data_IF_831724766833
#
_entry.id   IF_831724766833
#
_cell.length_a   1.000
_cell.length_b   1.000
_cell.length_c   1.000
_cell.angle_alpha   90.00
_cell.angle_beta   90.00
_cell.angle_gamma   90.00
#
_symmetry.space_group_name_H-M   'P 1'
#
loop_
_entity.id
_entity.type
_entity.pdbx_description
1 polymer ?
#
# COMPACT_ATOMS: atom_id res chain seq x y z
N UNK A 1 -17.65 23.22 -2.52
CA UNK A 1 -18.72 22.38 -3.29
C UNK A 1 -18.56 21.58 -2.23
N UNK A 2 -18.54 21.25 -0.58
CA UNK A 2 -18.37 20.13 -0.15
C UNK A 2 -19.32 18.95 -0.25
N UNK A 3 -18.54 17.95 -0.91
CA UNK A 3 -19.23 16.51 -0.96
C UNK A 3 -19.22 16.15 0.49
N UNK A 4 -20.90 16.02 0.67
CA UNK A 4 -21.33 15.49 2.09
C UNK A 4 -20.93 14.11 2.03
N UNK A 5 -19.77 13.62 2.51
CA UNK A 5 -19.64 12.01 2.10
C UNK A 5 -20.68 11.12 3.73
N UNK A 6 -21.58 10.78 3.04
CA UNK A 6 -22.18 9.78 3.72
C UNK A 6 -20.86 8.46 4.20
N UNK A 7 -20.17 8.88 5.10
CA UNK A 7 -18.52 7.78 5.38
C UNK A 7 -19.20 6.98 6.22
N UNK A 8 -20.57 6.87 6.68
CA UNK A 8 -20.87 5.63 7.35
C UNK A 8 -21.47 4.52 6.40
N UNK A 9 -22.27 4.75 5.72
CA UNK A 9 -22.66 3.51 4.71
C UNK A 9 -22.14 3.27 3.34
N UNK A 10 -21.09 3.92 2.86
CA UNK A 10 -20.31 3.71 1.55
C UNK A 10 -19.04 3.10 2.02
N UNK A 11 -18.57 2.90 3.36
CA UNK A 11 -16.85 2.17 3.47
C UNK A 11 -17.74 1.12 4.48
N UNK A 12 -17.46 -0.03 4.38
CA UNK A 12 -17.80 -1.24 5.40
C UNK A 12 -16.58 -1.04 7.20
N UNK A 13 -17.28 0.15 7.56
CA UNK A 13 -16.10 0.71 8.92
C UNK A 13 -17.07 -0.38 10.00
N UNK A 14 -16.29 -0.31 10.88
CA UNK A 14 -16.68 -0.71 12.24
C UNK A 14 -17.29 -0.10 13.12
N UNK A 15 -18.87 -0.05 13.55
CA UNK A 15 -19.01 1.62 13.86
C UNK A 15 -19.40 1.45 15.73
N UNK A 16 -19.14 2.07 16.58
CA UNK A 16 -19.32 2.13 17.73
C UNK A 16 -19.94 3.48 17.88
N UNK A 17 -20.83 2.97 19.33
CA UNK A 17 -21.55 4.40 19.45
C UNK A 17 -21.82 4.49 20.62
N UNK A 18 -22.36 6.04 21.08
CA UNK A 18 -22.38 6.34 22.71
C UNK A 18 -21.24 6.37 23.06
N UNK A 19 -20.11 6.64 22.48
CA UNK A 19 -18.28 6.88 23.14
C UNK A 19 -18.24 7.98 23.79
N UNK A 20 -18.13 7.52 24.79
CA UNK A 20 -18.10 8.88 26.04
C UNK A 20 -16.44 8.63 26.79
N UNK A 21 -16.35 9.75 27.36
CA UNK A 21 -15.44 9.50 28.70
C UNK A 21 -15.50 8.88 29.94
N UNK A 22 -15.23 8.29 30.28
CA UNK A 22 -14.79 7.65 31.70
C UNK A 22 -13.81 8.18 32.64
N UNK A 23 -12.37 8.18 31.80
CA UNK A 23 -11.67 8.60 32.92
C UNK A 23 -10.34 9.04 32.11
N UNK A 24 -9.39 9.83 32.62
CA UNK A 24 -7.95 10.23 31.96
C UNK A 24 -6.96 9.84 33.05
N UNK A 25 -5.71 9.72 31.97
CA UNK A 25 -5.05 8.91 33.04
C UNK A 25 -3.78 9.61 32.36
N UNK A 26 -2.21 10.04 33.06
CA UNK A 26 -1.53 10.74 33.04
C UNK A 26 -0.28 9.82 32.78
N UNK A 27 0.39 9.75 31.73
CA UNK A 27 0.94 8.79 31.40
C UNK A 27 2.66 9.92 30.44
N UNK A 28 3.82 8.66 30.51
CA UNK A 28 4.90 9.48 30.18
C UNK A 28 4.56 9.65 28.31
N UNK A 29 3.98 9.08 27.83
CA UNK A 29 3.45 9.16 26.44
C UNK A 29 2.43 10.60 26.01
N UNK A 30 1.86 11.31 27.60
CA UNK A 30 0.93 12.11 27.51
C UNK A 30 0.00 11.75 28.30
N UNK A 31 -1.61 12.47 27.73
CA UNK A 31 -2.95 12.21 28.51
C UNK A 31 -3.78 10.72 27.34
N UNK A 32 -3.81 10.22 28.15
CA UNK A 32 -4.47 9.06 28.13
C UNK A 32 -5.86 8.78 28.17
N UNK A 33 -6.60 8.55 27.59
CA UNK A 33 -8.18 9.05 27.51
C UNK A 33 -8.62 7.23 27.83
N UNK A 34 -9.59 7.17 28.62
CA UNK A 34 -10.46 5.97 28.80
C UNK A 34 -11.64 6.47 28.60
N UNK A 35 -12.26 5.58 27.33
CA UNK A 35 -13.53 6.15 26.24
C UNK A 35 -14.10 4.36 27.09
N UNK A 36 -15.46 4.68 26.85
CA UNK A 36 -16.76 3.74 27.01
C UNK A 36 -17.53 3.95 25.60
N UNK A 37 -17.59 3.11 25.34
CA UNK A 37 -18.64 2.45 23.79
C UNK A 37 -19.87 1.84 23.97
N UNK A 38 -20.88 1.17 22.53
CA UNK A 38 -21.97 0.35 22.62
C UNK A 38 -21.17 -0.11 20.92
N UNK A 39 -21.76 -1.18 20.87
CA UNK A 39 -21.36 -2.66 19.40
C UNK A 39 -22.62 -2.63 19.62
N UNK A 40 -23.31 -3.75 18.31
CA UNK A 40 -23.90 -4.50 18.12
C UNK A 40 -23.26 -5.59 17.69
N UNK A 41 -21.30 -5.56 17.71
CA UNK A 41 -20.65 -6.68 17.18
C UNK A 41 -19.68 -7.16 18.01
N UNK A 42 -20.67 -7.53 19.02
CA UNK A 42 -19.94 -7.71 20.91
C UNK A 42 -18.66 -8.75 20.88
N UNK A 43 -19.07 -9.72 19.69
CA UNK A 43 -17.83 -11.00 19.64
C UNK A 43 -16.58 -10.67 18.55
N UNK A 44 -16.99 -9.71 17.78
CA UNK A 44 -16.12 -9.26 16.93
C UNK A 44 -14.59 -8.13 17.77
N UNK A 45 -14.75 -7.27 18.59
CA UNK A 45 -14.52 -6.99 19.35
C UNK A 45 -13.93 -7.51 20.73
N UNK A 46 -14.27 -8.29 21.06
CA UNK A 46 -13.30 -9.62 21.82
C UNK A 46 -12.13 -10.59 21.24
N UNK A 47 -12.25 -10.62 19.48
CA UNK A 47 -11.37 -11.05 19.31
C UNK A 47 -10.45 -10.67 18.46
N UNK A 48 -10.69 -9.69 17.77
CA UNK A 48 -9.79 -8.87 16.33
C UNK A 48 -9.76 -7.51 16.28
N UNK A 49 -10.38 -6.93 16.94
CA UNK A 49 -10.88 -5.22 16.80
C UNK A 49 -10.41 -4.64 17.73
N UNK A 50 -10.05 -2.95 18.03
CA UNK A 50 -9.25 -2.50 18.59
C UNK A 50 -8.24 -2.76 19.27
N UNK A 51 -7.73 -3.24 18.53
CA UNK A 51 -5.96 -3.93 19.06
C UNK A 51 -5.50 -2.64 19.07
N UNK A 52 -4.11 -2.51 20.43
CA UNK A 52 -3.58 -1.57 20.21
C UNK A 52 -2.35 -0.66 19.14
N UNK A 53 -2.19 0.13 19.06
CA UNK A 53 -2.06 0.44 17.48
C UNK A 53 -2.83 0.98 16.35
N UNK A 54 -4.40 0.60 16.53
CA UNK A 54 -5.26 0.70 15.92
C UNK A 54 -5.51 2.38 15.65
N UNK A 55 -5.67 3.45 14.93
CA UNK A 55 -6.34 4.03 14.45
C UNK A 55 -7.56 3.81 14.43
N UNK A 56 -8.61 5.06 15.38
CA UNK A 56 -9.97 5.18 15.24
C UNK A 56 -9.75 6.54 15.12
N UNK A 57 -11.43 7.01 14.57
CA UNK A 57 -11.81 8.39 14.23
C UNK A 57 -13.31 8.55 14.96
N UNK A 58 -13.18 9.69 15.61
CA UNK A 58 -14.61 9.67 16.57
C UNK A 58 -15.11 11.22 15.54
N UNK A 59 -16.47 11.14 15.89
CA UNK A 59 -17.33 12.57 15.49
C UNK A 59 -18.32 12.22 15.93
N UNK A 60 -18.78 13.27 16.46
CA UNK A 60 -20.82 13.83 16.68
C UNK A 60 -21.41 14.75 15.72
N UNK A 61 -21.27 14.71 14.63
CA UNK A 61 -21.45 15.45 13.53
C UNK A 61 -21.79 14.92 12.42
N UNK A 62 -21.90 13.32 11.94
CA UNK A 62 -21.74 12.55 10.99
C UNK A 62 -20.32 13.09 10.16
N UNK A 63 -18.84 12.82 10.89
CA UNK A 63 -17.60 12.78 10.25
C UNK A 63 -17.82 14.39 9.81
N UNK A 64 -18.39 15.06 9.98
CA UNK A 64 -18.28 16.50 9.27
C UNK A 64 -17.20 16.74 10.28
N UNK A 65 -16.66 16.49 11.35
CA UNK A 65 -15.83 17.28 11.62
C UNK A 65 -15.31 15.89 12.84
N UNK A 66 -13.88 15.65 12.54
CA UNK A 66 -12.75 14.36 12.81
C UNK A 66 -11.98 14.88 13.60
N UNK A 67 -11.89 13.82 14.90
CA UNK A 67 -11.09 13.80 16.02
C UNK A 67 -10.39 12.61 15.87
N UNK A 68 -8.55 12.33 15.67
CA UNK A 68 -7.97 11.26 15.03
C UNK A 68 -7.55 10.58 17.15
N UNK A 69 -7.48 9.37 17.27
CA UNK A 69 -6.61 8.68 18.05
C UNK A 69 -6.78 7.35 17.89
N UNK A 70 -5.37 6.68 19.01
CA UNK A 70 -4.43 5.28 18.34
C UNK A 70 -4.99 5.05 19.93
N UNK A 71 -5.32 3.40 19.87
CA UNK A 71 -5.82 2.77 20.96
C UNK A 71 -4.06 2.77 21.63
N UNK A 72 -4.38 2.54 22.49
CA UNK A 72 -3.16 2.00 23.71
C UNK A 72 -3.53 1.24 24.33
N UNK A 73 -4.73 0.73 24.48
CA UNK A 73 -4.73 -0.60 25.95
C UNK A 73 -6.27 -0.49 25.59
N UNK A 74 -6.57 -2.40 25.97
CA UNK A 74 -7.83 -2.96 25.63
C UNK A 74 -8.05 -3.81 26.76
N UNK A 75 -8.19 -3.70 27.86
CA UNK A 75 -8.30 -4.22 29.17
C UNK A 75 -9.13 -5.43 28.77
N UNK A 76 -9.04 -6.78 28.65
CA UNK A 76 -10.28 -7.73 28.26
C UNK A 76 -11.17 -7.82 29.29
N UNK A 77 -10.68 -7.43 30.67
CA UNK A 77 -11.93 -7.57 31.77
C UNK A 77 -12.88 -6.43 31.41
N UNK A 78 -12.69 -5.00 30.83
CA UNK A 78 -13.69 -4.40 30.54
C UNK A 78 -14.45 -4.75 29.15
N UNK A 79 -13.68 -5.42 28.13
CA UNK A 79 -14.46 -6.13 27.17
C UNK A 79 -15.08 -6.95 26.86
N UNK A 80 -15.23 -7.73 28.35
CA UNK A 80 -16.07 -8.78 28.75
C UNK A 80 -17.67 -8.05 29.53
N UNK A 81 -17.74 -7.28 29.25
CA UNK A 81 -19.03 -6.83 30.25
C UNK A 81 -20.27 -7.24 28.44
N UNK A 82 -21.13 -7.03 29.22
CA UNK A 82 -22.41 -7.12 27.83
C UNK A 82 -23.17 -5.49 27.84
N UNK A 83 -22.66 -4.30 28.31
CA UNK A 83 -22.82 -3.54 28.46
C UNK A 83 -21.62 -2.37 28.74
N UNK A 84 -21.41 -1.07 28.63
CA UNK A 84 -20.13 -0.14 29.09
C UNK A 84 -18.72 -0.51 28.31
N UNK A 85 -18.56 -0.75 26.77
CA UNK A 85 -16.89 -1.55 26.90
C UNK A 85 -16.34 -0.76 26.89
N UNK A 86 -14.94 -0.44 27.36
CA UNK A 86 -14.26 0.57 28.00
C UNK A 86 -12.89 0.04 27.29
N UNK A 87 -12.02 0.93 26.19
CA UNK A 87 -10.59 1.17 26.11
C UNK A 87 -9.96 2.03 26.64
N UNK A 88 -8.52 2.47 26.34
CA UNK A 88 -7.84 3.21 26.70
C UNK A 88 -7.33 4.14 24.83
N UNK A 89 -7.32 5.57 25.13
CA UNK A 89 -7.29 6.21 23.08
C UNK A 89 -6.18 7.00 24.01
N UNK A 90 -5.06 7.54 22.73
CA UNK A 90 -4.25 8.63 22.62
C UNK A 90 -4.68 9.47 21.70
N UNK A 91 -5.54 10.49 22.13
CA UNK A 91 -5.33 11.58 21.04
C UNK A 91 -4.17 12.73 20.34
N UNK A 92 -3.83 12.97 19.06
CA UNK A 92 -2.84 13.27 18.66
C UNK A 92 -2.98 14.95 19.05
N UNK A 93 -1.78 15.83 19.10
CA UNK A 93 -2.16 16.81 20.01
C UNK A 93 -3.08 17.59 19.25
N UNK A 94 -3.33 17.97 18.39
CA UNK A 94 -4.04 18.98 17.80
C UNK A 94 -5.66 18.37 17.63
N UNK A 95 -6.14 16.93 18.41
CA UNK A 95 -7.17 16.38 18.79
C UNK A 95 -7.39 16.37 20.06
N UNK A 96 -6.46 16.66 20.66
CA UNK A 96 -6.72 16.57 22.71
C UNK A 96 -7.64 17.46 23.49
N UNK A 97 -8.00 18.72 23.03
CA UNK A 97 -8.81 19.40 23.08
C UNK A 97 -9.92 19.25 22.58
N UNK A 98 -11.15 19.02 23.62
CA UNK A 98 -12.46 19.24 23.24
C UNK A 98 -13.69 18.51 23.86
N UNK A 99 -15.08 18.81 23.69
CA UNK A 99 -16.24 18.64 24.84
C UNK A 99 -16.77 17.76 23.99
N UNK A 100 -17.09 16.70 25.24
CA UNK A 100 -17.55 15.48 25.19
C UNK A 100 -19.43 15.83 25.54
N UNK A 101 -19.86 15.39 24.16
CA UNK A 101 -21.34 15.84 24.28
C UNK A 101 -22.31 14.95 24.78
N UNK A 102 -23.18 15.03 25.50
CA UNK A 102 -24.33 13.92 26.54
C UNK A 102 -24.52 13.15 25.60
N UNK A 103 -24.79 13.34 23.99
CA UNK A 103 -25.10 12.29 23.17
C UNK A 103 -23.82 11.57 22.79
N UNK A 104 -23.12 11.62 23.10
CA UNK A 104 -21.57 10.83 22.92
C UNK A 104 -20.95 10.95 21.46
N UNK A 105 -19.83 10.17 21.44
CA UNK A 105 -19.39 10.07 19.53
C UNK A 105 -19.56 9.20 18.93
N UNK A 106 -19.68 8.93 17.57
CA UNK A 106 -19.53 7.65 16.78
C UNK A 106 -18.14 7.75 16.60
N UNK A 107 -17.83 6.57 16.59
CA UNK A 107 -16.23 5.93 16.55
C UNK A 107 -16.25 5.16 15.56
N UNK A 108 -15.47 5.38 14.58
CA UNK A 108 -15.21 4.01 13.72
C UNK A 108 -13.52 3.70 13.48
N UNK A 109 -13.32 2.62 13.46
CA UNK A 109 -11.98 1.89 13.33
C UNK A 109 -11.86 1.72 12.07
N UNK A 110 -10.44 2.16 11.61
CA UNK A 110 -9.79 1.89 10.36
C UNK A 110 -9.27 0.90 9.91
N UNK A 111 -9.79 0.05 8.49
CA UNK A 111 -9.57 -1.07 7.91
C UNK A 111 -8.33 -1.56 8.11
N UNK A 112 -7.45 -0.71 8.10
CA UNK A 112 -6.06 -1.27 8.00
C UNK A 112 -5.38 -0.57 9.52
N UNK A 113 -4.27 -1.70 9.66
CA UNK A 113 -3.50 -1.34 11.10
C UNK A 113 -2.62 -0.08 10.59
N UNK A 114 -3.14 0.87 11.62
CA UNK A 114 -2.21 2.30 11.37
C UNK A 114 -1.22 2.30 11.70
N UNK A 115 -0.75 1.73 12.51
CA UNK A 115 1.09 1.14 13.20
C UNK A 115 1.64 0.62 12.15
N UNK A 116 1.46 0.15 11.03
CA UNK A 116 2.52 -0.55 10.00
C UNK A 116 2.71 0.40 8.88
N UNK A 117 1.74 1.21 8.99
CA UNK A 117 2.05 3.15 7.94
C UNK A 117 2.57 3.74 8.25
N UNK A 118 2.21 4.11 9.85
CA UNK A 118 2.78 5.19 10.52
C UNK A 118 4.00 6.36 10.30
N UNK A 119 5.00 5.61 9.69
CA UNK A 119 6.05 5.79 9.46
C UNK A 119 6.58 6.58 7.85
N UNK A 120 5.53 5.38 7.32
CA UNK A 120 5.42 6.35 5.69
C UNK A 120 4.65 7.29 5.45
N UNK A 121 3.49 7.31 6.60
CA UNK A 121 2.31 8.40 6.08
C UNK A 121 3.65 9.87 6.89
N UNK A 122 4.23 9.51 8.10
CA UNK A 122 4.97 10.33 8.39
C UNK A 122 6.26 10.94 7.67
N UNK A 123 6.83 9.57 7.00
CA UNK A 123 7.78 10.45 5.30
C UNK A 123 6.68 11.17 4.49
N UNK A 124 5.77 10.86 4.40
CA UNK A 124 4.86 11.38 3.18
C UNK A 124 4.66 13.18 3.44
N UNK A 125 4.31 13.54 4.88
CA UNK A 125 3.99 14.57 5.35
C UNK A 125 5.26 15.58 5.08
N UNK A 126 5.99 14.76 5.78
CA UNK A 126 7.52 15.41 6.04
C UNK A 126 8.67 16.14 4.73
N UNK A 127 8.19 15.38 3.49
CA UNK A 127 8.71 15.02 2.64
C UNK A 127 8.32 16.61 1.56
N UNK A 128 9.92 16.62 1.10
CA UNK A 128 9.79 18.23 -0.02
C UNK A 128 8.77 17.43 -1.05
N UNK A 129 7.48 18.31 -1.55
CA UNK A 129 6.96 17.99 -2.54
C UNK A 129 7.79 18.12 -4.09
N UNK A 130 8.66 18.98 -4.58
CA UNK A 130 9.49 19.13 -5.06
C UNK A 130 10.55 17.47 -5.37
N UNK A 131 10.93 17.65 -4.19
CA UNK A 131 11.73 16.01 -4.22
C UNK A 131 11.43 14.38 -4.56
N UNK A 132 9.76 14.53 -4.91
CA UNK A 132 9.33 13.52 -4.94
C UNK A 132 9.64 12.38 -6.13
N UNK A 133 10.23 11.40 -5.83
CA UNK A 133 10.94 10.35 -6.87
C UNK A 133 9.66 10.13 -7.80
N UNK A 134 10.43 10.18 -8.99
CA UNK A 134 8.95 9.86 -10.29
C UNK A 134 7.76 10.66 -10.25
N UNK A 135 7.62 12.09 -9.64
CA UNK A 135 6.74 13.04 -10.37
C UNK A 135 6.25 13.21 -10.97
N UNK A 136 7.31 13.56 -12.03
CA UNK A 136 6.72 13.67 -13.58
C UNK A 136 6.12 12.43 -13.79
N UNK A 137 5.75 11.59 -13.82
CA UNK A 137 5.10 10.26 -13.81
C UNK A 137 3.71 10.00 -13.13
N UNK A 138 4.07 10.10 -11.69
CA UNK A 138 2.82 9.73 -10.39
C UNK A 138 2.01 10.99 -10.39
N UNK A 139 2.79 12.03 -10.62
CA UNK A 139 1.97 13.39 -10.13
C UNK A 139 1.19 14.36 -11.55
N UNK A 140 2.29 14.50 -12.69
CA UNK A 140 2.16 15.50 -13.63
C UNK A 140 1.78 14.58 -14.17
N UNK A 141 1.71 13.19 -14.33
CA UNK A 141 1.07 12.40 -15.26
C UNK A 141 1.38 12.05 -16.92
N UNK A 142 3.01 12.71 -16.63
CA UNK A 142 3.53 12.74 -18.16
C UNK A 142 4.06 10.95 -18.88
N UNK A 143 3.29 10.70 -19.71
CA UNK A 143 3.26 9.70 -20.16
C UNK A 143 4.32 9.06 -21.01
N UNK A 144 5.23 10.02 -21.69
CA UNK A 144 6.66 9.73 -22.25
C UNK A 144 7.55 9.50 -21.07
N UNK A 145 8.08 8.23 -21.01
CA UNK A 145 9.11 7.81 -20.29
C UNK A 145 10.76 7.56 -20.95
N UNK A 146 11.48 8.13 -20.57
CA UNK A 146 12.84 8.08 -20.59
C UNK A 146 13.47 7.04 -20.64
N UNK A 147 14.83 6.22 -21.31
CA UNK A 147 15.17 5.51 -20.72
C UNK A 147 15.94 5.26 -19.58
N UNK A 148 16.10 3.93 -18.42
CA UNK A 148 17.21 4.41 -17.75
C UNK A 148 18.22 4.67 -17.83
N UNK A 149 18.44 6.00 -16.84
CA UNK A 149 20.18 6.02 -16.71
C UNK A 149 21.36 4.91 -16.92
N UNK A 150 21.15 3.56 -16.62
CA UNK A 150 22.34 2.87 -16.18
C UNK A 150 21.77 2.16 -17.89
N UNK A 151 20.71 2.42 -18.67
CA UNK A 151 20.97 2.12 -20.04
C UNK A 151 21.84 3.04 -21.20
N UNK A 152 21.68 4.69 -20.85
CA UNK A 152 22.38 5.37 -21.13
C UNK A 152 24.16 5.08 -21.08
N UNK A 153 24.38 4.39 -20.37
CA UNK A 153 26.06 4.23 -19.55
C UNK A 153 26.50 2.83 -20.27
N UNK A 154 25.54 1.69 -20.30
CA UNK A 154 25.95 0.90 -20.84
C UNK A 154 25.34 0.04 -22.28
N UNK A 155 26.17 -0.97 -22.63
CA UNK A 155 25.70 -1.55 -24.06
C UNK A 155 24.30 -2.04 -23.73
N UNK A 156 23.29 -1.61 -25.27
CA UNK A 156 21.93 -2.28 -25.08
C UNK A 156 21.94 -3.28 -25.92
N UNK A 157 22.77 -4.21 -26.32
CA UNK A 157 22.72 -5.52 -26.75
C UNK A 157 22.53 -6.29 -25.28
N UNK A 158 21.20 -7.31 -25.22
CA UNK A 158 21.10 -8.22 -24.23
C UNK A 158 21.19 -9.34 -24.53
N UNK A 159 21.16 -10.35 -23.89
CA UNK A 159 21.16 -12.16 -24.10
C UNK A 159 20.00 -12.49 -23.28
N UNK A 160 19.52 -12.71 -24.10
CA UNK A 160 18.35 -13.54 -23.84
C UNK A 160 18.28 -15.02 -23.69
N UNK A 161 19.22 -15.43 -23.71
CA UNK A 161 18.94 -17.05 -24.02
C UNK A 161 18.75 -17.97 -22.65
N UNK A 162 18.91 -17.13 -21.53
CA UNK A 162 19.11 -18.09 -20.16
C UNK A 162 17.29 -17.53 -19.62
N UNK A 163 16.88 -16.95 -20.25
CA UNK A 163 15.36 -16.16 -20.11
C UNK A 163 14.41 -17.55 -20.15
N UNK A 164 13.79 -18.13 -18.96
CA UNK A 164 12.48 -19.02 -19.70
C UNK A 164 11.84 -19.06 -20.26
N UNK A 165 11.16 -17.69 -21.03
CA UNK A 165 10.26 -17.69 -21.87
C UNK A 165 11.08 -17.98 -23.86
N UNK A 166 12.34 -17.83 -23.62
CA UNK A 166 13.60 -17.74 -24.73
C UNK A 166 14.48 -18.96 -24.73
N UNK A 167 14.03 -19.44 -23.95
CA UNK A 167 15.16 -21.12 -24.16
C UNK A 167 15.55 -21.40 -25.53
N UNK A 168 14.79 -21.23 -26.60
CA UNK A 168 15.20 -21.88 -27.91
C UNK A 168 15.08 -20.29 -28.54
N UNK A 169 15.40 -19.41 -28.47
CA UNK A 169 15.31 -18.34 -29.58
C UNK A 169 16.44 -18.56 -30.24
N UNK A 170 17.80 -18.89 -30.10
CA UNK A 170 18.83 -19.07 -31.49
C UNK A 170 18.38 -19.68 -32.63
N UNK A 171 17.32 -21.03 -32.16
CA UNK A 171 17.36 -21.75 -33.17
C UNK A 171 15.72 -20.90 -33.99
N UNK A 172 15.03 -20.37 -32.93
CA UNK A 172 13.82 -19.44 -33.72
C UNK A 172 14.30 -18.20 -34.36
N UNK A 173 15.14 -17.57 -34.11
CA UNK A 173 15.58 -16.56 -34.75
C UNK A 173 16.75 -15.79 -34.82
N UNK A 174 17.57 -17.08 -35.01
CA UNK A 174 18.96 -17.05 -35.30
C UNK A 174 20.60 -16.70 -34.35
N UNK A 175 19.81 -15.58 -33.59
CA UNK A 175 20.36 -15.02 -32.30
C UNK A 175 19.66 -15.14 -31.30
N UNK A 176 20.59 -14.89 -29.90
CA UNK A 176 19.95 -14.84 -28.59
C UNK A 176 20.37 -13.29 -27.90
N UNK A 177 21.46 -12.67 -28.71
CA UNK A 177 21.88 -11.41 -28.75
C UNK A 177 20.96 -10.25 -29.16
N UNK A 178 20.25 -9.39 -28.56
CA UNK A 178 18.88 -8.43 -29.23
C UNK A 178 19.88 -7.21 -28.63
N UNK A 179 19.70 -6.08 -29.54
CA UNK A 179 19.68 -4.56 -29.30
C UNK A 179 18.25 -4.35 -28.39
N UNK A 180 18.09 -4.38 -27.14
CA UNK A 180 16.63 -3.80 -26.41
C UNK A 180 16.29 -2.04 -27.58
N UNK A 181 16.99 -1.47 -27.93
CA UNK A 181 16.39 -0.36 -28.60
C UNK A 181 15.77 -0.26 -29.52
N UNK A 182 15.94 -1.40 -30.62
CA UNK A 182 16.02 -1.14 -32.09
C UNK A 182 15.54 -2.88 -32.22
N UNK A 183 15.90 -4.03 -31.63
CA UNK A 183 15.80 -5.15 -32.57
C UNK A 183 14.92 -6.36 -32.22
N UNK A 184 14.10 -6.22 -31.53
CA UNK A 184 12.97 -6.42 -30.83
C UNK A 184 12.47 -7.75 -32.09
N UNK A 185 12.87 -9.37 -31.30
CA UNK A 185 12.03 -9.79 -32.86
C UNK A 185 10.38 -9.93 -32.65
N UNK A 186 9.87 -10.44 -33.49
CA UNK A 186 8.49 -10.27 -33.88
C UNK A 186 8.13 -11.76 -32.81
N UNK A 187 6.77 -11.45 -32.33
CA UNK A 187 6.31 -12.49 -31.66
C UNK A 187 6.05 -13.92 -32.32
N UNK A 188 5.74 -13.94 -33.31
CA UNK A 188 5.57 -15.16 -34.09
C UNK A 188 7.15 -15.81 -34.56
N UNK A 189 8.15 -15.26 -34.52
CA UNK A 189 9.21 -15.81 -34.43
C UNK A 189 10.19 -16.22 -33.59
N UNK A 190 9.63 -15.87 -31.94
CA UNK A 190 10.47 -16.15 -30.96
C UNK A 190 10.13 -17.86 -30.13
N UNK A 191 9.16 -18.33 -31.02
CA UNK A 191 8.34 -19.33 -30.10
C UNK A 191 8.21 -19.66 -28.62
N UNK A 192 7.32 -18.34 -28.26
CA UNK A 192 7.51 -17.70 -27.05
C UNK A 192 6.38 -18.32 -26.33
N UNK A 193 6.27 -18.51 -25.07
CA UNK A 193 5.00 -18.71 -24.26
C UNK A 193 4.10 -17.41 -24.34
N UNK A 194 4.70 -16.29 -24.41
CA UNK A 194 4.05 -15.05 -24.19
C UNK A 194 3.03 -14.26 -24.88
N UNK A 195 2.04 -13.84 -24.11
CA UNK A 195 1.09 -13.30 -24.86
C UNK A 195 1.72 -11.62 -25.06
N UNK A 196 1.28 -11.17 -26.03
CA UNK A 196 1.35 -9.75 -26.51
C UNK A 196 1.68 -9.15 -25.63
N UNK A 197 0.86 -8.87 -24.48
CA UNK A 197 0.67 -7.88 -23.58
C UNK A 197 1.86 -8.50 -22.82
N UNK A 198 2.08 -9.60 -22.33
CA UNK A 198 3.14 -9.79 -21.35
C UNK A 198 4.33 -9.41 -22.09
N UNK A 199 4.54 -9.80 -23.27
CA UNK A 199 6.35 -9.24 -24.24
C UNK A 199 5.96 -7.80 -24.02
N UNK A 200 5.16 -7.08 -24.42
CA UNK A 200 5.03 -5.66 -24.24
C UNK A 200 5.24 -4.86 -22.98
N UNK A 201 4.89 -5.62 -21.95
CA UNK A 201 4.84 -5.25 -20.10
C UNK A 201 6.49 -5.61 -20.58
N UNK A 202 7.35 -6.56 -20.40
CA UNK A 202 9.21 -6.77 -20.77
C UNK A 202 9.03 -6.23 -21.47
N UNK A 203 9.11 -5.40 -22.38
CA UNK A 203 10.00 -4.69 -23.36
C UNK A 203 10.01 -3.22 -22.20
N UNK A 204 8.53 -2.67 -21.94
CA UNK A 204 8.32 -1.99 -21.10
C UNK A 204 9.69 -1.67 -19.78
N UNK A 205 9.69 -2.32 -19.48
CA UNK A 205 10.34 -3.24 -18.24
C UNK A 205 11.96 -3.15 -18.54
N UNK A 206 11.93 -3.18 -19.76
CA UNK A 206 13.72 -3.21 -19.99
C UNK A 206 14.29 -2.04 -20.42
N UNK A 207 13.31 -1.39 -21.22
CA UNK A 207 13.56 -0.35 -21.63
C UNK A 207 13.08 1.58 -21.11
N UNK A 208 12.64 1.36 -20.14
CA UNK A 208 11.75 2.53 -19.62
C UNK A 208 12.09 2.64 -18.19
N UNK A 209 12.81 3.74 -17.78
CA UNK A 209 13.29 4.33 -16.76
C UNK A 209 12.44 3.74 -15.23
N UNK A 210 10.56 4.15 -15.57
CA UNK A 210 9.52 3.73 -14.71
C UNK A 210 8.59 2.84 -15.82
N UNK A 211 8.25 1.79 -15.13
CA UNK A 211 7.31 1.09 -15.33
C UNK A 211 6.03 0.45 -14.98
N UNK A 212 5.07 0.57 -15.28
CA UNK A 212 3.85 0.12 -14.56
C UNK A 212 2.80 -0.85 -14.87
N UNK A 213 3.32 -2.09 -14.18
CA UNK A 213 2.57 -3.26 -15.16
C UNK A 213 1.15 -3.70 -14.36
N UNK A 214 -0.10 -3.59 -14.97
CA UNK A 214 -1.03 -3.57 -14.19
C UNK A 214 -1.63 -5.45 -15.07
N UNK A 215 -2.45 -5.97 -14.22
CA UNK A 215 -2.84 -7.22 -14.47
C UNK A 215 -4.35 -8.25 -13.49
N UNK A 216 -5.14 -8.33 -14.15
CA UNK A 216 -6.16 -9.51 -13.83
C UNK A 216 -5.01 -10.33 -13.11
N UNK A 217 -5.61 -11.20 -11.56
CA UNK A 217 -5.39 -12.30 -11.01
C UNK A 217 -5.21 -13.06 -11.92
N UNK A 218 -4.03 -14.26 -12.03
CA UNK A 218 -3.58 -15.01 -13.15
C UNK A 218 -3.17 -14.70 -14.37
N UNK A 219 -2.83 -13.30 -14.26
CA UNK A 219 -2.23 -13.10 -15.78
C UNK A 219 -0.54 -13.07 -15.90
N UNK A 220 0.14 -13.99 -15.39
CA UNK A 220 1.29 -13.67 -14.94
C UNK A 220 2.43 -13.02 -15.16
N UNK A 221 1.44 -11.62 -14.20
CA UNK A 221 2.65 -10.77 -13.62
C UNK A 221 3.98 -11.19 -13.10
N UNK A 222 3.95 -12.32 -12.38
CA UNK A 222 5.44 -12.87 -11.77
C UNK A 222 6.16 -13.42 -13.01
N UNK A 223 5.55 -13.99 -13.92
CA UNK A 223 6.07 -14.71 -14.90
C UNK A 223 7.23 -13.82 -15.42
N UNK A 224 5.80 -12.65 -16.01
CA UNK A 224 6.77 -11.83 -17.35
C UNK A 224 8.05 -10.61 -16.32
N UNK A 225 7.31 -10.37 -15.11
CA UNK A 225 8.90 -10.43 -14.04
C UNK A 225 9.89 -11.24 -13.66
N UNK A 226 9.78 -12.43 -13.78
CA UNK A 226 11.25 -12.96 -13.45
C UNK A 226 12.05 -12.71 -15.16
N UNK A 227 11.01 -13.00 -15.88
CA UNK A 227 11.85 -13.01 -17.73
C UNK A 227 12.76 -11.76 -17.88
N UNK A 228 12.11 -10.71 -17.16
CA UNK A 228 12.73 -9.23 -17.15
C UNK A 228 13.65 -9.33 -16.46
N UNK A 229 13.64 -9.64 -15.05
CA UNK A 229 14.50 -10.21 -14.23
C UNK A 229 15.94 -10.69 -14.29
N UNK A 230 15.58 -11.81 -14.91
CA UNK A 230 16.32 -12.64 -15.74
C UNK A 230 17.64 -12.00 -16.99
N UNK A 231 16.72 -11.56 -17.72
CA UNK A 231 17.33 -10.71 -18.59
C UNK A 231 18.06 -9.74 -17.96
N UNK A 232 17.94 -9.13 -17.09
CA UNK A 232 18.80 -7.69 -16.21
C UNK A 232 19.79 -8.67 -15.48
N UNK A 233 19.54 -9.44 -15.08
CA UNK A 233 20.67 -10.57 -14.49
C UNK A 233 21.64 -10.69 -15.21
N UNK A 234 21.60 -11.46 -16.35
CA UNK A 234 22.79 -11.83 -17.22
C UNK A 234 23.22 -10.77 -17.71
N UNK A 235 23.18 -9.85 -18.12
CA UNK A 235 23.27 -8.56 -18.78
C UNK A 235 23.84 -7.06 -17.85
N UNK A 236 23.77 -7.04 -16.52
CA UNK A 236 23.84 -6.32 -15.69
C UNK A 236 25.26 -6.87 -14.31
N UNK A 237 25.62 -6.31 -14.00
CA UNK A 237 26.78 -6.29 -12.92
C UNK A 237 26.22 -5.78 -11.71
N UNK A 238 24.97 -4.92 -12.13
CA UNK A 238 24.32 -4.05 -11.10
C UNK A 238 23.47 -4.82 -9.75
N UNK A 239 23.62 -4.63 -8.65
CA UNK A 239 22.53 -5.12 -7.61
C UNK A 239 20.92 -4.76 -8.21
N UNK A 240 20.12 -5.54 -7.88
CA UNK A 240 18.58 -6.12 -8.16
C UNK A 240 17.93 -5.91 -7.05
N UNK A 241 17.51 -4.69 -6.94
CA UNK A 241 16.40 -4.65 -5.52
C UNK A 241 15.06 -5.39 -5.37
N UNK A 242 14.51 -6.52 -5.11
CA UNK A 242 13.50 -6.89 -5.29
C UNK A 242 12.67 -6.47 -3.68
N UNK A 243 11.46 -6.21 -4.40
CA UNK A 243 10.59 -5.86 -2.43
C UNK A 243 9.61 -6.33 -3.23
N UNK A 244 8.62 -7.13 -2.09
CA UNK A 244 7.06 -7.68 -2.21
C UNK A 244 6.46 -6.92 -0.93
N UNK A 245 5.17 -6.74 -0.52
CA UNK A 245 4.11 -6.26 0.32
C UNK A 245 4.30 -7.25 1.42
N UNK A 246 4.61 -9.06 0.83
CA UNK A 246 4.26 -9.47 2.00
C UNK A 246 5.19 -10.42 1.54
N UNK A 247 5.57 -11.93 2.27
CA UNK A 247 6.83 -12.77 2.05
C UNK A 247 6.08 -13.83 1.07
N UNK A 248 4.86 -14.35 1.30
CA UNK A 248 4.48 -14.99 0.77
C UNK A 248 4.69 -14.83 -1.04
N UNK A 249 4.78 -13.84 -1.55
CA UNK A 249 4.49 -12.67 -2.92
C UNK A 249 6.33 -12.80 -3.44
N UNK A 250 7.12 -12.98 -1.87
CA UNK A 250 8.74 -12.92 -2.41
C UNK A 250 9.11 -14.17 -2.41
N UNK A 251 8.62 -15.26 -1.93
CA UNK A 251 9.18 -16.59 -1.84
C UNK A 251 8.19 -17.14 -3.01
#
# INVERSE_FOLDING_TARGET
MAMMFDFTNRFNFFNFFQVKLVGVTFASMGMVHRISFRTQHLERVKCKRLIPGTLVVLSDDNFETMKFATVISRPLELLGKTHDLQIEVFFGPDDAEFVWPEKGYTMVESTSYFEAYRHVLKVLQELDPDSLPFKTHIVDLVTDIDEPEYLKRRHSVYDFGKAIPFENIEESFGTSKIDIRKDWPPLEQLNSTLHASQYEAMKQMLTKRFALIQGPPGTGKTYVGLAAVQILVENSSGTIMIACQTNHALD
#
